data_IF_871648797119
#
_entry.id   IF_871648797119
#
_cell.length_a   1.000
_cell.length_b   1.000
_cell.length_c   1.000
_cell.angle_alpha   90.00
_cell.angle_beta   90.00
_cell.angle_gamma   90.00
#
_symmetry.space_group_name_H-M   'P 1'
#
loop_
_entity.id
_entity.type
_entity.pdbx_description
1 polymer ?
#
# COMPACT_ATOMS: atom_id res chain seq x y z
N UNK A 1 -59.83 -47.98 4.44
CA UNK A 1 -59.30 -46.88 3.75
C UNK A 1 -60.21 -45.87 3.49
N UNK A 2 -59.50 -44.29 3.88
CA UNK A 2 -58.27 -43.56 3.24
C UNK A 2 -58.55 -42.44 3.35
N UNK A 3 -58.40 -41.30 4.73
CA UNK A 3 -58.44 -40.39 4.63
C UNK A 3 -57.61 -39.73 3.88
N UNK A 4 -57.59 -38.63 3.15
CA UNK A 4 -56.56 -37.63 2.40
C UNK A 4 -56.36 -36.59 3.27
N UNK A 5 -55.44 -37.09 3.76
CA UNK A 5 -54.51 -35.33 4.71
C UNK A 5 -53.87 -34.19 2.93
N UNK A 6 -54.05 -33.39 2.92
CA UNK A 6 -54.14 -32.35 2.09
C UNK A 6 -52.87 -31.94 3.12
N UNK A 7 -51.64 -32.19 2.74
CA UNK A 7 -50.03 -31.67 3.06
C UNK A 7 -49.85 -30.22 2.28
N UNK A 8 -50.66 -28.82 3.00
CA UNK A 8 -49.51 -27.60 2.16
C UNK A 8 -47.99 -27.50 2.48
N UNK A 9 -47.26 -28.02 1.56
CA UNK A 9 -46.04 -27.78 1.53
C UNK A 9 -45.74 -26.12 1.09
N UNK A 10 -45.76 -25.47 2.09
CA UNK A 10 -44.96 -24.32 2.21
C UNK A 10 -43.83 -24.14 1.31
N UNK A 11 -44.02 -23.67 -0.34
CA UNK A 11 -42.49 -23.37 -1.08
C UNK A 11 -42.29 -22.02 -0.07
N UNK A 12 -41.40 -21.91 0.91
CA UNK A 12 -40.04 -20.92 1.01
C UNK A 12 -39.65 -20.81 -0.14
N UNK A 13 -40.13 -20.11 -1.39
CA UNK A 13 -38.96 -18.94 -2.36
C UNK A 13 -38.09 -18.80 -1.48
N UNK A 14 -36.80 -19.40 -1.56
CA UNK A 14 -35.51 -18.64 -1.50
C UNK A 14 -35.34 -17.48 -2.29
N UNK A 15 -35.62 -16.46 -1.43
CA UNK A 15 -35.19 -15.17 -2.03
C UNK A 15 -33.90 -15.20 -2.16
N UNK A 16 -33.74 -14.66 -4.07
CA UNK A 16 -32.64 -14.83 -3.76
C UNK A 16 -31.92 -13.47 -3.47
N UNK A 17 -30.78 -14.02 -2.32
CA UNK A 17 -29.79 -12.83 -1.85
C UNK A 17 -29.62 -11.62 -2.52
N UNK A 18 -30.05 -10.63 -2.35
CA UNK A 18 -29.33 -9.67 -3.12
C UNK A 18 -27.77 -9.61 -3.48
N UNK A 19 -27.52 -9.55 -4.65
CA UNK A 19 -26.26 -9.66 -5.30
C UNK A 19 -25.81 -8.29 -5.21
N UNK A 20 -25.04 -7.74 -4.33
CA UNK A 20 -24.82 -6.01 -3.76
C UNK A 20 -23.63 -5.25 -4.89
N UNK A 21 -23.22 -6.58 -5.00
CA UNK A 21 -21.30 -6.54 -5.51
C UNK A 21 -21.91 -6.12 -7.27
N UNK A 22 -22.72 -6.95 -7.89
CA UNK A 22 -22.86 -7.16 -9.29
C UNK A 22 -23.73 -5.81 -9.77
N UNK A 23 -25.01 -5.75 -8.61
CA UNK A 23 -25.93 -4.16 -8.91
C UNK A 23 -25.23 -2.98 -8.95
N UNK A 24 -24.52 -2.70 -7.83
CA UNK A 24 -22.87 -1.56 -7.92
C UNK A 24 -22.09 -1.60 -9.49
N UNK A 25 -21.71 -2.47 -9.24
CA UNK A 25 -20.89 -3.15 -10.44
C UNK A 25 -21.34 -2.00 -11.59
N UNK A 26 -22.81 -2.84 -12.04
CA UNK A 26 -23.14 -2.13 -13.24
C UNK A 26 -24.10 -0.71 -12.86
N UNK A 27 -23.87 -0.28 -11.95
CA UNK A 27 -24.52 1.26 -11.70
C UNK A 27 -22.98 2.04 -11.96
N UNK A 28 -21.86 1.45 -11.85
CA UNK A 28 -20.58 2.32 -11.75
C UNK A 28 -20.58 2.27 -12.94
N UNK A 29 -20.54 1.23 -13.91
CA UNK A 29 -20.63 1.12 -14.80
C UNK A 29 -21.21 1.86 -16.07
N UNK A 30 -22.78 1.93 -15.97
CA UNK A 30 -23.45 2.98 -16.46
C UNK A 30 -23.24 4.32 -16.17
N UNK A 31 -22.76 4.89 -14.91
CA UNK A 31 -21.97 6.41 -14.58
C UNK A 31 -20.88 6.60 -15.90
N UNK A 32 -19.92 5.36 -15.93
CA UNK A 32 -18.58 5.65 -17.03
C UNK A 32 -19.36 5.79 -18.07
N UNK A 33 -20.22 5.53 -18.77
CA UNK A 33 -20.58 4.93 -20.42
C UNK A 33 -22.05 6.94 -20.32
N UNK A 34 -21.62 7.90 -18.83
CA UNK A 34 -22.29 9.02 -19.29
C UNK A 34 -21.33 10.24 -20.21
N UNK A 35 -20.14 9.86 -20.34
CA UNK A 35 -18.88 10.62 -20.85
C UNK A 35 -18.75 12.23 -19.68
N UNK A 36 -18.97 12.00 -19.03
CA UNK A 36 -18.77 13.24 -17.90
C UNK A 36 -17.08 12.55 -16.92
N UNK A 37 -16.87 11.28 -17.39
CA UNK A 37 -16.12 11.35 -16.40
C UNK A 37 -15.00 10.59 -17.43
N UNK A 38 -14.01 10.64 -16.94
CA UNK A 38 -12.38 9.82 -18.18
C UNK A 38 -12.52 8.54 -17.54
N UNK A 39 -13.03 7.69 -16.32
CA UNK A 39 -12.99 7.44 -15.35
C UNK A 39 -13.74 6.49 -13.89
N UNK A 40 -14.54 5.77 -13.60
CA UNK A 40 -14.82 5.16 -12.51
C UNK A 40 -13.99 5.10 -11.49
N UNK A 41 -12.91 5.41 -10.48
CA UNK A 41 -12.02 4.26 -9.58
C UNK A 41 -12.71 4.05 -8.16
N UNK A 42 -12.55 3.14 -8.10
CA UNK A 42 -12.69 2.74 -6.89
C UNK A 42 -11.20 2.29 -5.85
N UNK A 43 -11.61 3.55 -5.06
CA UNK A 43 -10.23 3.47 -3.90
C UNK A 43 -10.64 2.96 -2.37
N UNK A 44 -9.60 2.20 -1.90
CA UNK A 44 -9.91 1.90 -0.48
C UNK A 44 -10.04 2.47 0.38
N UNK A 45 -9.86 4.10 0.48
CA UNK A 45 -10.27 5.26 1.29
C UNK A 45 -10.04 6.21 0.71
N UNK A 46 -10.74 7.57 1.49
CA UNK A 46 -10.86 8.74 0.87
C UNK A 46 -9.21 9.49 0.97
N UNK A 47 -8.28 8.67 2.02
CA UNK A 47 -7.23 9.33 1.91
C UNK A 47 -6.29 9.11 1.05
N UNK A 48 -6.47 7.86 0.24
CA UNK A 48 -5.32 7.59 -1.14
C UNK A 48 -5.96 8.33 -2.15
N UNK A 49 -7.37 9.62 -2.41
CA UNK A 49 -7.18 10.10 -3.32
C UNK A 49 -6.70 10.84 -3.91
N UNK A 50 -5.37 11.58 -2.88
CA UNK A 50 -4.86 12.77 -3.46
C UNK A 50 -3.46 11.41 -3.92
N UNK A 51 -3.25 10.84 -3.67
CA UNK A 51 -2.10 9.93 -4.23
C UNK A 51 -2.57 9.34 -6.04
N UNK A 52 -3.76 8.90 -5.89
CA UNK A 52 -4.18 8.38 -6.88
C UNK A 52 -4.21 9.58 -8.12
N UNK A 53 -5.57 10.52 -7.76
CA UNK A 53 -5.93 11.19 -8.81
C UNK A 53 -4.60 11.97 -9.14
N UNK A 54 -3.45 12.76 -8.29
CA UNK A 54 -2.20 12.53 -9.17
C UNK A 54 -1.59 11.99 -10.26
N UNK A 55 -0.87 10.61 -9.91
CA UNK A 55 -0.83 9.55 -10.81
C UNK A 55 -2.29 9.56 -11.85
N UNK A 56 -2.90 9.45 -11.93
CA UNK A 56 -4.19 9.64 -12.81
C UNK A 56 -3.92 10.86 -14.14
N UNK A 57 -3.90 11.59 -13.38
CA UNK A 57 -3.96 13.29 -13.94
C UNK A 57 -2.84 13.41 -14.79
N UNK A 58 -1.34 12.69 -14.19
CA UNK A 58 -0.14 12.72 -15.26
C UNK A 58 -0.20 11.81 -16.66
N UNK A 59 -1.48 10.64 -16.33
CA UNK A 59 -1.13 9.93 -17.52
C UNK A 59 -2.58 10.42 -18.45
N UNK A 60 -3.44 10.99 -18.06
CA UNK A 60 -4.75 11.15 -18.91
C UNK A 60 -5.13 12.16 -17.85
N UNK A 61 -4.72 13.36 -18.11
CA UNK A 61 -5.49 14.49 -17.90
C UNK A 61 -7.34 14.75 -17.40
N UNK A 62 -8.16 14.75 -16.93
CA UNK A 62 -9.20 14.42 -16.81
C UNK A 62 -10.15 14.69 -15.41
N UNK A 63 -11.11 14.49 -15.67
CA UNK A 63 -12.49 14.38 -14.43
C UNK A 63 -12.52 12.67 -14.38
N UNK A 64 -12.21 12.65 -12.86
CA UNK A 64 -12.55 11.49 -12.40
C UNK A 64 -13.67 11.12 -11.30
N UNK A 65 -14.25 10.43 -11.20
CA UNK A 65 -15.03 9.88 -10.01
C UNK A 65 -14.44 8.54 -8.99
N UNK A 66 -13.74 9.30 -7.91
CA UNK A 66 -13.84 8.04 -6.87
C UNK A 66 -15.12 7.62 -5.88
N UNK A 67 -14.42 6.29 -5.76
CA UNK A 67 -15.97 5.82 -5.15
C UNK A 67 -15.16 5.45 -3.75
N UNK A 68 -15.19 5.61 -2.48
CA UNK A 68 -14.23 4.99 -0.98
C UNK A 68 -14.90 4.10 -0.47
N UNK A 69 -16.75 3.73 -0.81
CA UNK A 69 -17.12 3.11 -0.20
C UNK A 69 -18.39 2.25 -0.83
N UNK A 70 -18.42 1.19 -0.63
CA UNK A 70 -19.23 0.06 -1.21
C UNK A 70 -20.15 -0.73 -0.25
N UNK A 71 -21.23 -1.01 -0.85
CA UNK A 71 -22.05 -2.12 -0.16
C UNK A 71 -21.72 -3.64 0.10
N UNK A 72 -21.16 -4.09 1.30
CA UNK A 72 -20.77 -5.66 1.09
C UNK A 72 -22.24 -6.52 0.75
N UNK A 73 -22.27 -7.83 1.08
CA UNK A 73 -23.53 -9.01 0.43
C UNK A 73 -24.11 -8.52 2.06
N UNK A 74 -24.00 -7.97 2.88
CA UNK A 74 -24.90 -7.39 3.66
C UNK A 74 -25.91 -6.61 3.21
N UNK A 75 -25.65 -5.46 2.45
CA UNK A 75 -25.82 -3.99 2.35
C UNK A 75 -25.05 -3.07 3.08
N UNK A 76 -24.21 -3.66 4.06
CA UNK A 76 -23.84 -2.51 4.71
C UNK A 76 -22.61 -1.41 3.52
N UNK A 77 -22.06 -0.41 3.92
CA UNK A 77 -21.18 0.35 3.31
C UNK A 77 -19.83 -0.97 4.04
N UNK A 78 -18.80 -0.69 3.29
CA UNK A 78 -17.46 -1.48 3.59
C UNK A 78 -16.52 -0.20 2.77
N UNK A 79 -15.14 -0.10 3.02
CA UNK A 79 -14.62 -0.13 2.19
C UNK A 79 -12.95 -0.98 2.54
N UNK A 80 -11.97 -0.43 1.72
CA UNK A 80 -10.42 -1.10 2.05
C UNK A 80 -10.20 -1.81 0.89
N UNK A 81 -8.79 -2.68 0.73
CA UNK A 81 -8.51 -3.39 -0.45
C UNK A 81 -9.62 -4.61 -0.59
N UNK A 82 -9.80 -5.21 0.49
CA UNK A 82 -10.71 -6.57 0.16
C UNK A 82 -12.26 -6.09 -0.33
N UNK A 83 -12.33 -4.88 -0.28
CA UNK A 83 -14.03 -4.78 -0.44
C UNK A 83 -13.77 -4.22 -2.32
N UNK A 84 -12.53 -3.23 -2.65
CA UNK A 84 -12.16 -2.88 -4.53
C UNK A 84 -12.29 -4.32 -4.70
N UNK A 85 -11.26 -5.15 -4.40
CA UNK A 85 -10.84 -6.59 -5.10
C UNK A 85 -12.50 -7.36 -5.05
N UNK A 86 -13.33 -7.21 -4.79
CA UNK A 86 -14.57 -8.33 -4.63
C UNK A 86 -15.63 -7.15 -5.82
N UNK A 87 -14.82 -6.47 -6.84
CA UNK A 87 -15.33 -5.72 -7.91
C UNK A 87 -14.51 -6.44 -9.15
N UNK A 88 -13.14 -6.97 -8.82
CA UNK A 88 -12.56 -7.82 -10.21
C UNK A 88 -13.30 -8.24 -11.40
N UNK A 89 -14.35 -8.74 -10.87
CA UNK A 89 -15.18 -9.85 -12.03
C UNK A 89 -15.73 -8.53 -13.05
N UNK A 90 -15.92 -7.43 -12.77
CA UNK A 90 -16.79 -6.36 -13.17
C UNK A 90 -15.99 -5.44 -13.71
N UNK A 91 -14.72 -5.14 -13.47
CA UNK A 91 -13.90 -4.41 -14.28
C UNK A 91 -13.97 -3.97 -15.41
N UNK A 92 -13.49 -2.55 -15.99
CA UNK A 92 -13.24 -1.76 -17.53
C UNK A 92 -12.09 -0.78 -17.57
N UNK A 93 -12.02 -0.31 -18.19
CA UNK A 93 -11.17 0.76 -18.80
C UNK A 93 -11.59 1.93 -18.18
N UNK A 94 -12.86 2.13 -18.08
CA UNK A 94 -13.77 3.21 -17.69
C UNK A 94 -14.29 2.71 -15.97
N UNK A 95 -13.81 1.64 -15.17
CA UNK A 95 -14.76 1.83 -14.06
C UNK A 95 -13.44 0.16 -13.44
N UNK A 96 -12.48 0.34 -12.79
CA UNK A 96 -11.44 0.23 -12.72
C UNK A 96 -11.13 0.41 -10.81
N UNK A 97 -10.10 -0.49 -10.49
CA UNK A 97 -9.82 -0.02 -8.92
C UNK A 97 -8.44 -0.17 -8.88
N UNK A 98 -8.10 1.29 -7.64
CA UNK A 98 -6.74 1.41 -7.20
C UNK A 98 -6.89 0.69 -5.73
N UNK A 99 -5.44 -0.21 -5.76
CA UNK A 99 -5.46 -0.57 -4.07
C UNK A 99 -3.39 -0.26 -3.68
N UNK A 100 -3.58 -0.10 -2.39
CA UNK A 100 -2.18 -0.17 -1.61
C UNK A 100 -2.12 -1.74 -2.34
N UNK A 101 -0.90 -2.00 -2.26
CA UNK A 101 -0.71 -3.47 -2.77
C UNK A 101 -0.44 -4.42 -1.14
N UNK A 102 0.11 -3.53 -0.24
CA UNK A 102 0.34 -4.42 1.38
C UNK A 102 1.58 -5.49 1.25
N UNK A 103 1.66 -6.39 1.49
CA UNK A 103 2.37 -7.78 1.15
C UNK A 103 1.84 -8.27 -0.34
N UNK A 104 0.47 -7.94 -0.90
CA UNK A 104 0.15 -8.81 -1.87
C UNK A 104 1.27 -9.10 -2.89
N UNK A 105 1.17 -8.02 -3.74
CA UNK A 105 2.49 -7.78 -5.01
C UNK A 105 3.62 -8.96 -3.98
N UNK A 106 4.33 -9.10 -3.23
CA UNK A 106 5.46 -9.79 -2.56
C UNK A 106 5.23 -11.37 -2.42
N UNK A 107 4.23 -11.29 -2.07
CA UNK A 107 3.35 -12.65 -2.31
C UNK A 107 2.91 -13.06 -2.96
N UNK A 108 2.98 -12.91 -4.70
CA UNK A 108 2.55 -13.40 -5.72
C UNK A 108 1.24 -13.40 -5.80
N UNK A 109 0.23 -12.34 -5.60
CA UNK A 109 -1.04 -12.68 -5.46
C UNK A 109 -1.42 -12.36 -6.79
N UNK A 110 -2.26 -13.16 -7.74
CA UNK A 110 -2.31 -13.52 -9.00
C UNK A 110 -3.72 -12.57 -9.45
N UNK A 111 -3.55 -12.01 -10.31
CA UNK A 111 -4.50 -11.35 -11.23
C UNK A 111 -4.59 -9.94 -10.55
N UNK A 112 -3.49 -9.13 -10.01
CA UNK A 112 -3.49 -7.93 -9.91
C UNK A 112 -2.42 -6.90 -10.72
N UNK A 113 -3.61 -6.95 -11.64
CA UNK A 113 -2.64 -6.13 -13.07
C UNK A 113 -3.53 -5.48 -13.74
N UNK A 114 -2.79 -4.69 -14.41
CA UNK A 114 -3.57 -3.78 -15.42
C UNK A 114 -4.24 -4.53 -16.59
N UNK A 115 -3.83 -5.80 -16.99
CA UNK A 115 -4.94 -6.51 -17.59
C UNK A 115 -6.35 -6.85 -17.15
N UNK A 116 -6.24 -6.67 -16.23
CA UNK A 116 -7.56 -7.09 -15.29
C UNK A 116 -8.02 -5.95 -14.43
N UNK A 117 -7.76 -4.55 -15.12
CA UNK A 117 -8.17 -3.17 -14.59
C UNK A 117 -8.04 -3.22 -13.25
N UNK A 118 -6.79 -3.18 -12.43
CA UNK A 118 -6.30 -3.13 -11.23
C UNK A 118 -5.15 -2.56 -11.50
N UNK A 119 -5.04 -1.26 -11.13
CA UNK A 119 -4.03 -0.75 -10.60
C UNK A 119 -3.64 -1.23 -8.79
N UNK A 120 -2.20 -1.21 -8.87
CA UNK A 120 -1.79 -1.17 -7.42
C UNK A 120 -0.77 -0.77 -7.09
N UNK A 121 -0.17 0.01 -5.96
CA UNK A 121 1.26 0.99 -5.56
C UNK A 121 2.22 -0.62 -5.89
N UNK A 122 3.35 -0.55 -6.39
CA UNK A 122 4.78 -1.06 -6.50
C UNK A 122 5.66 -0.98 -5.26
N UNK A 123 5.04 -0.59 -4.31
CA UNK A 123 5.15 -0.19 -2.85
C UNK A 123 4.31 -0.41 -1.93
N UNK A 124 4.71 -0.87 -0.48
CA UNK A 124 3.55 -1.64 0.60
C UNK A 124 1.78 -0.58 0.57
N UNK A 125 1.96 0.95 0.62
CA UNK A 125 1.37 1.57 0.34
C UNK A 125 1.39 3.00 -0.29
N UNK A 126 0.48 3.82 -0.58
CA UNK A 126 1.09 4.84 -0.95
C UNK A 126 2.13 6.09 0.03
N UNK A 127 2.24 6.11 0.71
CA UNK A 127 2.70 6.57 1.83
C UNK A 127 4.02 6.48 1.81
N UNK A 128 5.00 4.89 1.29
CA UNK A 128 6.04 4.64 0.84
C UNK A 128 6.64 5.55 0.18
N UNK A 129 6.03 6.13 -1.01
CA UNK A 129 5.92 7.26 -2.30
C UNK A 129 6.79 8.15 -1.73
N UNK A 130 6.26 8.84 -0.50
CA UNK A 130 6.68 10.08 0.23
C UNK A 130 8.32 9.67 0.60
N UNK A 131 8.28 8.40 1.10
CA UNK A 131 9.95 7.93 1.97
C UNK A 131 10.58 7.58 0.52
N UNK A 132 10.54 7.96 -0.25
CA UNK A 132 11.39 7.15 -1.50
C UNK A 132 12.68 8.49 -0.95
N UNK A 133 14.39 7.67 -1.09
CA UNK A 133 15.31 8.07 -0.09
C UNK A 133 15.61 9.04 -1.08
N UNK A 134 16.23 8.80 -2.04
CA UNK A 134 16.52 10.10 -3.34
C UNK A 134 15.91 11.42 -3.43
N UNK A 135 14.52 11.33 -3.48
CA UNK A 135 14.08 12.52 -3.93
C UNK A 135 13.48 13.40 -1.99
N UNK A 136 13.74 12.19 -1.21
CA UNK A 136 13.64 12.84 0.10
C UNK A 136 15.01 13.57 0.19
N UNK A 137 16.02 13.31 0.26
CA UNK A 137 16.92 13.88 0.03
C UNK A 137 17.52 14.89 -0.76
N UNK A 138 16.81 14.99 -1.88
CA UNK A 138 16.86 16.31 -3.04
C UNK A 138 16.28 17.48 -2.32
N UNK A 139 15.02 16.63 -1.35
CA UNK A 139 14.37 17.78 -0.70
C UNK A 139 15.17 18.68 0.21
N UNK A 140 15.66 17.89 0.89
CA UNK A 140 16.29 18.10 2.40
C UNK A 140 17.30 19.05 1.73
N UNK A 141 18.08 19.00 0.99
CA UNK A 141 19.27 19.60 -0.13
C UNK A 141 18.79 21.08 -0.29
N UNK A 142 17.37 21.13 -0.55
CA UNK A 142 16.90 22.12 -1.38
C UNK A 142 16.48 23.12 0.16
N UNK A 143 15.84 22.96 0.98
CA UNK A 143 15.18 23.48 1.95
C UNK A 143 15.89 23.57 3.64
N UNK A 144 16.97 22.95 3.73
CA UNK A 144 17.56 22.84 5.00
C UNK A 144 19.21 23.17 4.53
N UNK A 145 19.83 24.40 4.72
CA UNK A 145 21.18 24.62 4.64
C UNK A 145 22.20 23.92 5.03
N UNK A 146 22.30 22.90 5.94
CA UNK A 146 23.59 22.89 6.70
C UNK A 146 22.48 21.50 7.35
N UNK A 147 22.79 20.42 7.23
CA UNK A 147 22.30 19.39 7.67
C UNK A 147 23.09 17.79 7.75
N UNK A 148 24.42 17.68 9.08
CA UNK A 148 25.19 16.54 8.59
C UNK A 148 24.42 15.73 9.00
N UNK A 149 23.58 15.03 8.01
CA UNK A 149 22.59 13.36 7.84
C UNK A 149 22.19 13.39 6.59
N UNK A 150 22.87 12.65 5.82
CA UNK A 150 22.23 11.72 4.56
C UNK A 150 21.01 10.92 4.46
N UNK A 151 20.42 11.78 4.26
CA UNK A 151 19.02 10.58 4.35
C UNK A 151 18.70 9.60 3.61
N UNK A 152 19.58 9.50 2.20
CA UNK A 152 19.66 8.60 1.27
C UNK A 152 20.47 7.63 2.27
N UNK A 153 21.38 7.95 2.72
CA UNK A 153 22.65 6.80 2.73
C UNK A 153 21.52 5.78 4.16
N UNK A 154 21.07 6.90 4.73
CA UNK A 154 21.02 6.23 6.48
C UNK A 154 19.47 5.38 5.84
N UNK A 155 18.33 5.80 4.98
CA UNK A 155 17.45 4.53 4.47
C UNK A 155 17.88 3.78 3.41
N UNK A 156 18.94 3.65 2.65
CA UNK A 156 20.13 2.96 2.33
C UNK A 156 20.32 1.51 3.33
N UNK A 157 20.86 1.94 4.19
CA UNK A 157 21.35 1.27 5.49
C UNK A 157 20.22 0.55 5.86
N UNK A 158 19.04 1.00 6.23
CA UNK A 158 17.66 0.48 6.60
C UNK A 158 17.39 -0.59 5.66
N UNK A 159 17.12 0.17 4.36
CA UNK A 159 16.56 -0.78 3.60
C UNK A 159 16.77 -2.14 3.81
N UNK A 160 18.57 -2.48 3.90
CA UNK A 160 18.99 -3.34 3.89
C UNK A 160 19.18 -4.47 5.28
N UNK A 161 18.92 -3.79 6.30
CA UNK A 161 18.77 -4.06 7.36
C UNK A 161 17.25 -4.51 7.42
N UNK A 162 16.28 -4.36 7.05
CA UNK A 162 14.51 -4.94 6.90
C UNK A 162 14.77 -6.06 6.00
N UNK A 163 15.85 -6.62 5.13
CA UNK A 163 15.44 -7.07 3.91
C UNK A 163 15.47 -8.56 3.84
N UNK A 164 16.15 -9.06 5.17
CA UNK A 164 16.14 -10.35 5.41
C UNK A 164 15.09 -10.82 6.23
N UNK A 165 14.40 -9.57 7.46
CA UNK A 165 13.53 -10.02 8.45
C UNK A 165 11.80 -9.66 7.33
N UNK A 166 12.47 -8.88 6.21
CA UNK A 166 10.76 -9.00 5.07
C UNK A 166 10.80 -10.12 4.44
N UNK A 167 11.21 -10.45 3.92
CA UNK A 167 11.73 -11.67 3.16
C UNK A 167 10.75 -12.81 4.39
N UNK A 168 11.35 -13.04 5.33
CA UNK A 168 10.36 -13.83 6.53
C UNK A 168 9.02 -13.66 6.82
N UNK A 169 8.47 -12.24 6.77
CA UNK A 169 7.43 -11.47 7.35
C UNK A 169 6.23 -12.51 5.61
N UNK A 170 7.18 -12.20 4.48
CA UNK A 170 5.91 -12.97 3.63
C UNK A 170 6.31 -13.75 3.58
N UNK A 171 7.08 -14.80 3.65
CA UNK A 171 7.10 -15.79 4.01
C UNK A 171 5.91 -16.78 4.92
N UNK A 172 6.05 -16.15 6.46
CA UNK A 172 5.14 -16.74 7.20
C UNK A 172 3.67 -16.10 7.28
N UNK A 173 3.76 -15.00 6.39
CA UNK A 173 2.10 -13.92 6.50
C UNK A 173 1.17 -15.05 5.49
N UNK A 174 1.98 -16.54 4.73
CA UNK A 174 1.46 -17.01 3.53
C UNK A 174 0.69 -18.33 4.43
N UNK A 175 1.20 -18.75 5.83
CA UNK A 175 0.74 -19.80 6.48
C UNK A 175 -0.45 -19.00 7.81
N UNK A 176 -1.03 -19.50 8.05
CA UNK A 176 -2.12 -18.92 9.55
C UNK A 176 -1.26 -19.74 10.78
N UNK A 177 -0.32 -20.20 11.00
CA UNK A 177 -0.05 -21.00 12.35
C UNK A 177 1.70 -20.41 12.18
N UNK A 178 2.85 -20.30 10.85
CA UNK A 178 4.10 -19.56 10.89
C UNK A 178 3.55 -18.03 11.22
N UNK A 179 2.43 -17.11 10.73
CA UNK A 179 1.97 -16.07 10.91
C UNK A 179 1.64 -15.81 12.68
N UNK A 180 1.42 -16.45 13.38
CA UNK A 180 1.37 -16.10 14.74
C UNK A 180 2.77 -15.95 15.22
N UNK A 181 3.62 -16.99 14.47
CA UNK A 181 4.96 -16.72 15.34
C UNK A 181 6.19 -15.49 14.10
N UNK A 182 5.94 -14.94 13.31
CA UNK A 182 6.04 -13.76 12.82
C UNK A 182 5.57 -13.20 12.07
N UNK A 183 5.09 -11.95 12.27
CA UNK A 183 3.85 -11.11 11.43
C UNK A 183 4.50 -9.43 12.06
N UNK A 184 3.27 -8.98 11.07
CA UNK A 184 3.81 -7.41 11.08
C UNK A 184 3.50 -6.54 12.07
N UNK A 185 2.80 -6.73 13.23
CA UNK A 185 3.16 -6.40 14.33
C UNK A 185 4.40 -6.37 15.10
N UNK A 186 5.01 -7.93 14.85
CA UNK A 186 6.18 -8.38 15.38
C UNK A 186 7.65 -7.41 14.72
N UNK A 187 7.17 -7.66 13.29
CA UNK A 187 7.68 -7.20 12.30
C UNK A 187 8.29 -5.46 13.24
N UNK A 188 7.25 -5.02 13.55
CA UNK A 188 7.03 -3.48 13.10
C UNK A 188 7.37 -2.77 14.65
N UNK A 189 7.31 -4.18 16.03
CA UNK A 189 7.61 -3.61 17.00
C UNK A 189 9.52 -3.91 17.10
N UNK A 190 10.34 -4.31 16.05
CA UNK A 190 11.53 -4.02 16.01
C UNK A 190 12.02 -2.98 15.11
N UNK A 191 11.46 -1.25 14.89
CA UNK A 191 11.77 -0.49 14.29
C UNK A 191 10.88 0.70 15.66
N UNK A 192 11.78 1.36 16.46
CA UNK A 192 11.13 2.22 17.21
C UNK A 192 11.28 3.48 16.82
N UNK A 193 9.74 3.80 16.69
CA UNK A 193 9.25 5.05 15.67
C UNK A 193 9.68 6.59 16.69
N UNK A 194 10.91 6.61 17.61
CA UNK A 194 11.02 7.63 18.07
C UNK A 194 12.51 7.66 18.58
N UNK A 195 14.00 7.42 17.85
CA UNK A 195 15.14 7.52 17.81
C UNK A 195 15.01 9.10 18.74
N UNK A 196 16.13 9.11 19.70
CA UNK A 196 16.61 10.25 20.68
C UNK A 196 17.29 11.27 19.46
N UNK A 197 17.53 12.24 19.32
CA UNK A 197 17.95 13.03 18.87
C UNK A 197 20.21 12.47 18.85
N UNK A 198 20.44 12.16 19.41
CA UNK A 198 21.98 11.47 19.80
C UNK A 198 22.08 10.06 19.11
N UNK A 199 20.96 9.99 18.97
CA UNK A 199 21.11 8.38 18.23
C UNK A 199 21.32 8.67 16.59
N UNK A 200 20.91 9.71 15.99
CA UNK A 200 21.46 10.11 15.10
C UNK A 200 22.28 10.66 14.62
N UNK A 201 23.61 11.14 15.34
CA UNK A 201 24.94 11.46 15.01
C UNK A 201 25.19 10.18 14.35
N UNK A 202 26.30 10.42 13.62
CA UNK A 202 27.61 9.46 12.52
C UNK A 202 26.06 9.10 11.47
N UNK A 203 25.43 9.71 11.01
CA UNK A 203 24.34 9.22 10.03
C UNK A 203 23.71 8.20 10.43
N UNK A 204 22.71 8.37 12.19
CA UNK A 204 22.07 7.44 12.58
C UNK A 204 22.85 5.44 13.10
N UNK A 205 23.98 5.61 12.90
CA UNK A 205 24.57 4.31 13.26
C UNK A 205 23.70 3.49 14.73
N UNK A 206 23.98 4.26 15.90
CA UNK A 206 23.54 3.58 16.99
C UNK A 206 22.37 3.52 16.96
N UNK A 207 21.16 4.26 16.11
CA UNK A 207 19.79 3.54 15.71
C UNK A 207 19.57 2.04 14.87
N UNK A 208 20.44 2.70 13.59
CA UNK A 208 20.11 1.31 12.89
C UNK A 208 20.84 0.34 13.35
N UNK A 209 22.10 0.23 14.58
CA UNK A 209 22.46 -0.81 15.25
C UNK A 209 21.08 -1.33 16.10
N UNK A 210 20.44 -0.08 17.01
CA UNK A 210 19.04 -1.06 17.51
C UNK A 210 18.41 -1.82 16.86
N UNK A 211 17.77 -1.71 15.73
CA UNK A 211 16.97 -2.00 14.77
C UNK A 211 17.41 -3.65 14.22
N UNK A 212 19.08 -3.34 13.65
CA UNK A 212 19.67 -4.84 13.46
C UNK A 212 19.68 -5.73 14.87
N UNK A 213 19.74 -5.38 15.98
CA UNK A 213 19.68 -6.22 16.90
C UNK A 213 18.31 -7.15 17.12
N UNK A 214 17.16 -5.80 17.35
CA UNK A 214 15.91 -6.05 17.43
C UNK A 214 15.47 -7.68 16.41
N UNK A 215 15.59 -7.21 14.93
CA UNK A 215 15.50 -7.88 14.26
C UNK A 215 16.11 -9.17 14.05
N UNK A 216 17.27 -9.52 14.59
CA UNK A 216 18.59 -11.13 15.13
C UNK A 216 17.82 -11.38 15.89
N UNK A 217 17.05 -10.93 17.57
CA UNK A 217 16.95 -11.45 18.18
C UNK A 217 15.09 -11.90 17.77
N UNK A 218 14.47 -11.18 17.02
CA UNK A 218 13.26 -11.38 16.51
C UNK A 218 13.02 -12.88 15.78
N UNK A 219 14.29 -13.09 15.09
CA UNK A 219 14.17 -14.11 14.03
C UNK A 219 15.00 -15.51 14.58
N UNK A 220 15.41 -15.14 15.92
CA UNK A 220 16.48 -16.52 16.36
C UNK A 220 15.54 -17.60 16.69
N UNK A 221 14.47 -17.66 16.59
CA UNK A 221 13.77 -18.82 16.91
C UNK A 221 13.02 -18.95 16.07
N UNK A 222 13.02 -18.96 14.99
CA UNK A 222 12.36 -19.02 13.72
C UNK A 222 12.76 -20.00 13.18
N UNK A 223 11.90 -20.95 12.82
CA UNK A 223 12.50 -22.65 12.31
C UNK A 223 12.19 -22.75 11.14
N UNK A 224 11.70 -21.78 10.26
CA UNK A 224 11.71 -21.91 8.87
C UNK A 224 12.17 -20.94 8.07
N UNK A 225 12.83 -20.74 7.25
CA UNK A 225 13.48 -19.98 6.43
C UNK A 225 12.96 -19.79 5.26
N UNK A 226 12.73 -18.40 4.40
CA UNK A 226 12.15 -17.91 3.42
C UNK A 226 12.78 -18.49 2.30
N UNK A 227 12.05 -19.50 1.72
CA UNK A 227 13.15 -20.42 0.52
C UNK A 227 12.52 -19.50 -1.01
N UNK A 228 13.15 -19.34 -1.56
CA UNK A 228 13.41 -18.84 -3.35
C UNK A 228 13.40 -17.39 -3.07
N UNK A 229 13.52 -16.67 -4.59
CA UNK A 229 13.51 -15.15 -4.76
C UNK A 229 12.55 -14.48 -4.56
N UNK A 230 12.31 -13.29 -4.34
CA UNK A 230 11.00 -12.66 -4.37
C UNK A 230 11.41 -11.52 -5.98
N UNK A 231 11.28 -11.15 -6.63
CA UNK A 231 11.33 -10.78 -8.10
C UNK A 231 11.72 -9.28 -7.74
N UNK A 232 10.28 -8.58 -7.21
CA UNK A 232 10.54 -7.48 -6.93
C UNK A 232 11.19 -7.13 -5.60
N UNK A 233 11.84 -7.88 -5.22
CA UNK A 233 12.20 -7.97 -3.72
C UNK A 233 13.62 -7.63 -3.75
N UNK A 234 14.56 -6.15 -3.12
CA UNK A 234 16.21 -6.43 -3.42
C UNK A 234 16.35 -5.74 -1.84
N UNK A 235 17.46 -5.72 -1.95
CA UNK A 235 18.07 -4.97 -0.65
C UNK A 235 18.17 -3.34 -0.62
N UNK A 236 18.05 -3.06 -1.98
CA UNK A 236 17.92 -1.61 -2.54
C UNK A 236 16.48 -0.90 -2.25
N UNK A 237 15.58 -1.59 -2.31
CA UNK A 237 14.03 -1.25 -1.95
C UNK A 237 13.48 -1.62 -1.10
N UNK A 238 13.53 -2.85 0.12
CA UNK A 238 13.14 -3.27 1.16
C UNK A 238 12.09 -2.31 1.96
N UNK A 239 13.17 -1.17 2.11
CA UNK A 239 12.50 -0.14 2.85
C UNK A 239 10.78 0.52 2.30
N UNK A 240 10.68 0.42 0.77
CA UNK A 240 9.76 0.69 -0.26
C UNK A 240 8.87 -0.69 0.04
N UNK A 241 8.83 -1.42 0.63
CA UNK A 241 7.78 -2.27 1.36
C UNK A 241 7.87 -3.05 2.68
N UNK A 242 8.00 -2.03 3.18
CA UNK A 242 7.61 -2.02 4.60
C UNK A 242 6.08 -1.06 5.12
N UNK A 243 5.40 -1.70 6.37
CA UNK A 243 3.99 -1.07 6.67
C UNK A 243 4.45 0.35 6.12
N UNK A 244 3.76 1.43 5.20
CA UNK A 244 4.01 2.95 4.56
C UNK A 244 3.65 3.72 5.81
N UNK A 245 2.18 3.32 6.84
CA UNK A 245 2.31 4.30 7.97
C UNK A 245 3.53 4.47 9.09
N UNK A 246 4.45 3.02 9.04
CA UNK A 246 5.47 2.84 10.27
C UNK A 246 6.74 3.45 9.36
N UNK A 247 6.89 3.48 8.40
CA UNK A 247 8.08 4.09 7.27
C UNK A 247 7.77 5.60 7.30
N UNK A 248 6.89 6.09 7.46
CA UNK A 248 6.58 7.34 7.57
C UNK A 248 6.39 8.25 8.57
N UNK A 249 6.01 7.60 9.75
CA UNK A 249 6.17 7.96 11.18
C UNK A 249 7.57 8.16 11.34
N UNK A 250 8.53 7.50 11.06
CA UNK A 250 9.80 7.13 11.62
C UNK A 250 10.37 7.75 10.29
N UNK A 251 9.97 8.42 9.41
CA UNK A 251 10.83 9.22 8.70
C UNK A 251 10.29 10.54 9.16
N UNK A 252 8.93 11.09 9.14
CA UNK A 252 8.71 12.37 9.93
C UNK A 252 9.92 12.39 11.09
N UNK A 253 9.53 11.55 11.94
CA UNK A 253 10.28 11.77 13.44
C UNK A 253 11.67 12.53 13.19
N UNK A 254 12.64 11.54 12.46
CA UNK A 254 13.46 11.31 12.34
C UNK A 254 13.81 12.89 11.41
N UNK A 255 13.35 13.15 10.25
CA UNK A 255 13.36 14.78 9.75
C UNK A 255 12.67 15.66 10.65
N UNK A 256 12.13 15.67 11.62
CA UNK A 256 11.28 16.54 12.26
C UNK A 256 12.53 16.93 13.66
N UNK A 257 13.45 16.30 14.18
CA UNK A 257 14.53 16.22 15.22
C UNK A 257 15.55 16.77 13.95
N UNK A 258 16.28 16.25 12.66
CA UNK A 258 17.07 17.00 12.09
C UNK A 258 17.04 18.45 11.68
N UNK A 259 15.44 19.29 11.55
CA UNK A 259 14.42 20.24 11.71
C UNK A 259 14.94 20.91 12.80
N UNK A 260 15.06 20.57 13.68
CA UNK A 260 15.05 21.39 14.99
C UNK A 260 16.10 22.78 15.31
N UNK A 261 15.71 24.01 15.42
CA UNK A 261 15.97 25.11 15.61
C UNK A 261 16.27 25.75 14.33
N UNK A 262 15.70 24.93 13.10
CA UNK A 262 15.53 25.67 11.44
C UNK A 262 13.83 26.00 11.67
N UNK A 263 13.79 27.03 10.44
CA UNK A 263 12.21 27.52 10.17
C UNK A 263 11.73 26.39 9.16
N UNK A 264 12.24 25.49 9.02
CA UNK A 264 11.57 24.42 8.20
C UNK A 264 11.04 23.35 9.08
N UNK A 265 9.73 23.35 8.32
CA UNK A 265 8.65 21.97 8.76
C UNK A 265 8.41 20.79 8.00
N UNK A 266 9.45 19.67 8.54
CA UNK A 266 9.85 18.63 7.84
C UNK A 266 8.53 18.47 7.13
N UNK A 267 7.17 18.02 7.61
CA UNK A 267 6.05 17.53 7.40
C UNK A 267 6.13 18.22 6.01
N UNK A 268 5.31 19.46 5.71
CA UNK A 268 4.91 20.44 5.30
C UNK A 268 5.99 20.70 3.70
N UNK A 269 6.85 21.01 4.26
CA UNK A 269 8.04 21.57 3.51
C UNK A 269 9.19 20.40 3.00
N UNK A 270 8.90 19.73 3.67
CA UNK A 270 9.74 18.47 2.85
C UNK A 270 9.09 17.00 2.48
N UNK A 271 8.28 16.31 3.28
CA UNK A 271 8.17 14.87 3.49
C UNK A 271 6.54 14.95 2.41
N UNK A 272 6.07 16.18 2.70
CA UNK A 272 4.36 15.77 2.17
C UNK A 272 4.44 16.41 0.41
N UNK A 273 5.63 16.94 -0.09
CA UNK A 273 5.81 18.57 -0.63
C UNK A 273 5.19 18.17 -1.79
N UNK A 274 5.59 16.49 -2.12
CA UNK A 274 5.65 16.26 -4.00
C UNK A 274 5.48 14.67 -3.54
N UNK A 275 4.60 14.41 -4.59
CA UNK A 275 4.58 12.93 -5.14
C UNK A 275 5.13 12.79 -6.32
N UNK A 276 5.52 11.95 -6.87
CA UNK A 276 6.26 11.44 -7.91
C UNK A 276 5.96 10.66 -9.15
N UNK A 277 6.04 10.75 -10.04
CA UNK A 277 5.14 10.05 -11.01
C UNK A 277 6.34 9.25 -12.22
N UNK A 278 7.60 9.47 -11.82
CA UNK A 278 8.96 9.02 -12.15
C UNK A 278 10.40 8.76 -11.34
N UNK A 279 11.49 8.38 -11.84
CA UNK A 279 12.47 8.19 -11.44
C UNK A 279 12.80 7.58 -9.95
N UNK A 280 12.03 5.94 -10.23
CA UNK A 280 12.37 4.91 -9.52
C UNK A 280 11.30 4.03 -9.85
N UNK A 281 11.59 2.73 -9.86
CA UNK A 281 11.10 1.24 -10.73
C UNK A 281 9.84 1.24 -9.83
N UNK A 282 9.53 1.41 -8.56
CA UNK A 282 8.31 1.12 -8.28
C UNK A 282 7.14 1.98 -8.89
N UNK A 283 7.35 3.45 -8.83
CA UNK A 283 6.66 4.12 -9.53
C UNK A 283 6.75 4.18 -11.21
N UNK A 284 7.40 3.78 -11.18
CA UNK A 284 7.83 3.77 -13.40
C UNK A 284 6.36 2.26 -13.53
N UNK A 285 6.53 1.13 -12.81
CA UNK A 285 5.66 0.16 -12.71
C UNK A 285 4.26 0.48 -12.58
N UNK A 286 4.34 1.29 -11.57
CA UNK A 286 2.78 1.86 -11.24
C UNK A 286 2.32 2.98 -12.69
N UNK A 287 3.10 3.74 -13.11
CA UNK A 287 2.44 4.59 -14.69
C UNK A 287 2.92 3.51 -15.59
N UNK A 288 3.11 2.88 -15.98
CA UNK A 288 2.87 1.40 -17.11
C UNK A 288 2.09 0.85 -16.94
N UNK A 289 1.28 0.55 -15.75
CA UNK A 289 0.27 -0.08 -15.53
C UNK A 289 -1.05 0.72 -15.64
N UNK A 290 -1.03 2.23 -14.79
CA UNK A 290 -1.72 3.29 -15.45
C UNK A 290 -2.32 3.36 -16.99
N UNK A 291 -0.81 3.98 -17.72
CA UNK A 291 -0.93 3.69 -18.71
C UNK A 291 -1.97 2.61 -19.93
N UNK A 292 -1.96 1.88 -19.49
CA UNK A 292 -2.69 0.13 -19.74
C UNK A 292 -3.76 0.24 -20.08
N UNK A 293 -4.27 0.84 -18.75
CA UNK A 293 -5.34 1.13 -18.41
C UNK A 293 -5.86 2.05 -18.89
N UNK A 294 -5.54 3.52 -19.19
CA UNK A 294 -6.57 4.33 -19.70
C UNK A 294 -6.06 5.10 -21.16
N UNK A 295 -5.17 4.22 -21.85
CA UNK A 295 -4.40 4.59 -23.04
C UNK A 295 -4.16 3.00 -23.51
N UNK A 296 -5.89 2.82 -24.17
CA UNK A 296 -5.45 1.95 -25.37
C UNK A 296 -5.56 2.50 -26.81
#
# INVERSE_FOLDING_TARGET
MGRQGLVHGRNYSKVKRMDWISKQAKLYRNLALTHRYQAIVHLEDQEDERFWDYQLQHVKPGRYRYLYYSKNNNGTDTRGCEQCLRFKPYLTDQFFICIDSDLRLLRGEEGLTANNHVAQTYAYSWENHLCESVHIQERMRHNIEQVDFDMNEFITAFSKIVYTPLRYLIFYSADSNLNKLWNISKFNACIPLQPKRSELDNNGKEYLSVIKSRFEEGLKNLSEQPTGKIESLTEENAYLHIQGHLLYKMILHIGTLLCRGTDVAFKTDILDKSLHTNGYDEIESLQKDLHKILIQ
#
